data_IF_345381811668
#
_entry.id   IF_345381811668
#
_cell.length_a   1.000
_cell.length_b   1.000
_cell.length_c   1.000
_cell.angle_alpha   90.00
_cell.angle_beta   90.00
_cell.angle_gamma   90.00
#
_symmetry.space_group_name_H-M   'P 1'
#
loop_
_entity.id
_entity.type
_entity.pdbx_description
1 polymer ?
#
# COMPACT_ATOMS: atom_id res chain seq x y z
N UNK A 1 -45.31 14.05 -5.90
CA UNK A 1 -45.03 12.76 -6.64
C UNK A 1 -43.89 12.28 -6.16
N UNK A 2 -43.75 10.64 -6.20
CA UNK A 2 -42.63 10.16 -6.34
C UNK A 2 -41.36 10.11 -7.10
N UNK A 3 -40.59 10.55 -6.86
CA UNK A 3 -39.51 11.11 -7.83
C UNK A 3 -39.10 9.87 -8.68
N UNK A 4 -39.16 10.35 -10.51
CA UNK A 4 -38.85 9.84 -11.05
C UNK A 4 -37.31 9.22 -11.13
N UNK A 5 -37.55 7.51 -11.39
CA UNK A 5 -36.14 7.28 -11.40
C UNK A 5 -35.50 7.71 -12.39
N UNK A 6 -34.12 7.61 -12.65
CA UNK A 6 -33.17 8.47 -14.48
C UNK A 6 -33.25 7.09 -15.17
N UNK A 7 -33.86 7.98 -16.22
CA UNK A 7 -34.51 6.76 -17.24
C UNK A 7 -35.77 6.09 -17.35
N UNK A 8 -36.57 6.93 -16.53
CA UNK A 8 -38.28 6.81 -16.60
C UNK A 8 -39.24 7.50 -17.63
N UNK A 9 -38.07 9.02 -18.10
CA UNK A 9 -38.31 9.99 -18.99
C UNK A 9 -38.60 9.39 -19.88
N UNK A 10 -37.99 8.65 -20.75
CA UNK A 10 -37.43 8.52 -22.24
C UNK A 10 -39.01 7.22 -22.38
N UNK A 11 -39.48 6.82 -21.57
CA UNK A 11 -40.10 6.07 -21.59
C UNK A 11 -42.18 6.24 -22.28
N UNK A 12 -41.85 5.95 -23.84
CA UNK A 12 -42.44 6.34 -24.36
C UNK A 12 -44.85 4.99 -24.30
N UNK A 13 -45.41 6.30 -23.84
CA UNK A 13 -46.17 5.53 -22.87
C UNK A 13 -47.50 5.77 -23.76
N UNK A 14 -48.66 4.91 -24.09
CA UNK A 14 -49.32 4.92 -24.67
C UNK A 14 -50.41 5.81 -24.52
N UNK A 15 -51.10 5.80 -25.67
CA UNK A 15 -52.29 7.29 -25.77
C UNK A 15 -53.42 6.89 -24.93
N UNK A 16 -54.26 7.32 -23.77
CA UNK A 16 -54.97 7.48 -22.92
C UNK A 16 -55.59 8.68 -23.15
N UNK A 17 -57.33 8.20 -22.80
CA UNK A 17 -57.78 9.43 -22.25
C UNK A 17 -58.45 9.33 -20.89
N UNK A 18 -59.09 10.78 -20.27
CA UNK A 18 -59.38 10.32 -19.51
C UNK A 18 -61.17 10.06 -19.33
N UNK A 19 -61.17 8.59 -18.38
CA UNK A 19 -62.34 8.16 -18.41
C UNK A 19 -61.75 6.69 -18.78
N UNK A 20 -60.69 6.31 -19.74
CA UNK A 20 -60.21 4.79 -19.57
C UNK A 20 -60.19 3.61 -18.95
N UNK A 21 -60.82 2.37 -18.59
CA UNK A 21 -60.72 1.75 -18.02
C UNK A 21 -59.19 1.13 -17.79
N UNK A 22 -58.26 1.13 -17.21
CA UNK A 22 -57.28 0.11 -17.39
C UNK A 22 -57.57 -0.87 -15.84
N UNK A 23 -57.09 -2.62 -17.06
CA UNK A 23 -56.89 -3.58 -15.90
C UNK A 23 -55.79 -3.88 -15.35
N UNK A 24 -55.97 -3.81 -14.10
CA UNK A 24 -54.16 -4.10 -13.58
C UNK A 24 -53.67 -5.33 -13.87
N UNK A 25 -52.49 -5.62 -14.52
CA UNK A 25 -51.69 -6.72 -14.87
C UNK A 25 -50.94 -7.70 -13.65
N UNK A 26 -50.49 -6.53 -13.02
CA UNK A 26 -49.48 -7.09 -12.12
C UNK A 26 -49.02 -5.71 -11.07
N UNK A 27 -49.42 -5.89 -9.78
CA UNK A 27 -48.76 -5.17 -8.07
C UNK A 27 -47.39 -5.45 -7.95
N UNK A 28 -46.27 -4.96 -8.39
CA UNK A 28 -44.74 -5.39 -7.80
C UNK A 28 -44.33 -4.47 -6.67
N UNK A 29 -44.87 -4.73 -5.32
CA UNK A 29 -44.29 -4.21 -4.27
C UNK A 29 -42.56 -4.24 -4.12
N UNK A 30 -41.84 -2.56 -3.79
CA UNK A 30 -40.67 -2.38 -3.81
C UNK A 30 -40.50 -2.17 -2.46
N UNK A 31 -39.15 -2.48 -1.97
CA UNK A 31 -39.09 -1.61 -0.50
C UNK A 31 -37.86 -0.90 -0.68
N UNK A 32 -38.00 0.07 -0.90
CA UNK A 32 -36.98 1.41 -0.83
C UNK A 32 -36.35 2.76 0.86
N UNK A 33 -35.57 2.67 0.68
CA UNK A 33 -34.87 3.34 1.91
C UNK A 33 -34.17 4.94 1.81
N UNK A 34 -34.32 5.58 2.23
CA UNK A 34 -33.93 6.91 2.33
C UNK A 34 -32.75 6.81 2.07
N UNK A 35 -32.10 7.50 1.03
CA UNK A 35 -30.61 7.60 0.60
C UNK A 35 -29.90 8.39 1.53
N UNK A 36 -28.39 8.41 1.78
CA UNK A 36 -27.75 9.27 2.86
C UNK A 36 -27.07 10.63 1.40
N UNK A 37 -26.64 11.53 1.85
CA UNK A 37 -25.92 12.43 0.65
C UNK A 37 -24.62 11.39 0.17
N UNK A 38 -24.94 11.32 -1.16
CA UNK A 38 -23.74 10.52 -2.56
C UNK A 38 -22.29 11.20 -1.75
N UNK A 39 -21.59 10.12 -1.09
CA UNK A 39 -19.97 10.15 -1.18
C UNK A 39 -19.15 10.84 -2.56
N UNK A 40 -18.26 12.17 -2.42
CA UNK A 40 -17.70 12.39 -3.77
C UNK A 40 -16.52 12.05 -4.11
N UNK A 41 -16.89 11.81 -5.37
CA UNK A 41 -15.93 11.22 -6.06
C UNK A 41 -14.88 12.71 -6.45
N UNK A 42 -13.76 12.29 -7.63
CA UNK A 42 -12.75 13.33 -7.81
C UNK A 42 -13.26 14.34 -8.48
N UNK A 43 -14.08 13.98 -9.53
CA UNK A 43 -14.63 15.16 -10.61
C UNK A 43 -15.68 16.07 -9.27
N UNK A 44 -16.64 15.24 -8.74
CA UNK A 44 -17.75 16.40 -7.95
C UNK A 44 -17.08 16.55 -6.57
N UNK A 45 -15.81 16.55 -6.14
CA UNK A 45 -14.99 17.51 -5.17
C UNK A 45 -14.42 18.84 -6.39
N UNK A 46 -14.11 18.73 -7.08
CA UNK A 46 -13.26 19.37 -8.09
C UNK A 46 -14.88 20.82 -8.37
N UNK A 47 -15.69 20.14 -8.96
CA UNK A 47 -16.93 20.60 -8.90
C UNK A 47 -17.29 21.29 -7.91
N UNK A 48 -17.97 21.22 -6.59
CA UNK A 48 -17.84 21.66 -5.63
C UNK A 48 -16.36 22.51 -5.24
N UNK A 49 -15.36 22.54 -5.07
CA UNK A 49 -14.33 23.39 -5.18
C UNK A 49 -14.53 24.80 -5.75
N UNK A 50 -14.77 24.47 -7.58
CA UNK A 50 -14.96 25.53 -8.46
C UNK A 50 -16.19 26.21 -7.94
N UNK A 51 -17.53 25.78 -7.36
CA UNK A 51 -18.51 26.22 -7.03
C UNK A 51 -18.53 27.47 -6.01
N UNK A 52 -17.01 27.00 -5.20
CA UNK A 52 -17.43 27.84 -3.98
C UNK A 52 -15.93 28.85 -4.28
N UNK A 53 -15.25 28.93 -5.47
CA UNK A 53 -14.33 29.75 -5.82
C UNK A 53 -12.73 29.26 -4.86
N UNK A 54 -12.71 27.80 -4.64
CA UNK A 54 -11.29 27.45 -3.58
C UNK A 54 -10.66 27.07 -4.82
N UNK A 55 -9.39 27.34 -4.96
CA UNK A 55 -8.33 26.93 -6.21
C UNK A 55 -8.91 27.18 -6.99
N UNK A 56 -7.76 26.90 -7.76
CA UNK A 56 -7.92 27.16 -9.87
C UNK A 56 -7.52 25.59 -10.62
N UNK A 57 -7.56 26.08 -11.67
CA UNK A 57 -7.79 25.07 -12.35
C UNK A 57 -6.26 24.03 -12.55
N UNK A 58 -5.33 24.85 -11.61
CA UNK A 58 -3.61 24.75 -12.12
C UNK A 58 -3.56 23.86 -10.78
N UNK A 59 -4.54 24.12 -9.85
CA UNK A 59 -4.03 23.29 -8.21
C UNK A 59 -5.45 22.16 -8.08
N UNK A 60 -6.29 22.30 -8.65
CA UNK A 60 -7.67 21.22 -8.19
C UNK A 60 -6.89 19.46 -8.10
N UNK A 61 -6.08 19.32 -9.05
CA UNK A 61 -5.20 17.84 -8.96
C UNK A 61 -4.11 18.20 -7.93
N UNK A 62 -3.20 18.96 -7.37
CA UNK A 62 -2.32 18.75 -6.48
C UNK A 62 -3.16 19.32 -4.97
N UNK A 63 -4.22 19.44 -4.78
CA UNK A 63 -5.00 19.54 -3.95
C UNK A 63 -5.79 17.77 -3.55
N UNK A 64 -6.09 17.23 -4.68
CA UNK A 64 -6.98 16.07 -4.38
C UNK A 64 -5.44 15.04 -4.03
N UNK A 65 -4.21 15.22 -4.80
CA UNK A 65 -3.36 14.80 -4.23
C UNK A 65 -2.23 14.12 -3.01
N UNK A 66 -2.28 15.34 -2.61
CA UNK A 66 -1.80 16.10 -1.25
C UNK A 66 -2.61 15.73 -0.37
N UNK A 67 -3.88 15.75 0.06
CA UNK A 67 -4.93 15.23 0.82
C UNK A 67 -4.69 13.75 0.99
N UNK A 68 -4.81 12.93 -0.39
CA UNK A 68 -4.89 11.51 -0.32
C UNK A 68 -3.14 11.71 0.27
N UNK A 69 -1.87 11.61 0.11
CA UNK A 69 -0.78 11.42 0.62
C UNK A 69 -0.64 11.66 2.07
N UNK A 70 -1.46 12.84 2.43
CA UNK A 70 -0.96 12.88 4.04
C UNK A 70 -1.68 11.94 4.57
N UNK A 71 -2.94 11.41 4.13
CA UNK A 71 -3.41 10.54 5.13
C UNK A 71 -4.72 11.03 5.83
N UNK A 72 -5.55 12.31 5.35
CA UNK A 72 -6.38 12.74 5.38
C UNK A 72 -8.08 12.25 5.10
N UNK A 73 -7.99 11.72 3.60
CA UNK A 73 -8.77 10.59 3.09
C UNK A 73 -8.14 9.50 2.70
N UNK A 74 -9.10 8.71 1.96
CA UNK A 74 -8.27 7.94 1.19
C UNK A 74 -10.05 7.81 0.00
N UNK A 75 -9.27 7.23 -1.15
CA UNK A 75 -10.00 6.91 -2.48
C UNK A 75 -10.28 5.41 -2.54
N UNK A 76 -11.70 4.83 -2.14
CA UNK A 76 -12.11 3.65 -2.39
C UNK A 76 -13.13 3.62 -3.74
N UNK A 77 -13.27 2.54 -4.32
CA UNK A 77 -14.27 2.46 -5.27
C UNK A 77 -14.70 3.29 -6.01
N UNK A 78 -13.34 4.50 -6.07
CA UNK A 78 -13.94 6.16 -7.15
C UNK A 78 -14.64 7.14 -6.08
N UNK A 79 -15.31 6.50 -4.59
CA UNK A 79 -15.37 7.65 -3.71
C UNK A 79 -14.42 7.71 -2.59
N UNK A 80 -14.68 9.23 -1.95
CA UNK A 80 -13.40 9.40 -0.94
C UNK A 80 -14.45 9.18 0.36
N UNK A 81 -13.35 8.55 1.21
CA UNK A 81 -13.70 8.33 2.71
C UNK A 81 -12.66 9.26 3.41
N UNK A 82 -12.98 10.04 4.32
CA UNK A 82 -12.59 10.71 5.47
C UNK A 82 -11.71 9.43 6.49
N UNK A 83 -10.60 9.79 6.53
CA UNK A 83 -9.87 9.03 7.31
C UNK A 83 -10.02 9.99 9.06
N UNK A 84 -9.72 9.00 10.15
CA UNK A 84 -10.30 9.65 11.30
C UNK A 84 -9.00 10.28 11.61
N UNK A 85 -8.00 10.46 10.71
CA UNK A 85 -6.37 11.75 11.22
C UNK A 85 -7.35 12.62 10.53
N UNK A 86 -8.01 13.07 9.46
CA UNK A 86 -8.53 14.02 8.73
C UNK A 86 -9.54 14.36 9.34
N UNK A 87 -10.88 14.39 9.79
CA UNK A 87 -11.91 14.69 10.63
C UNK A 87 -11.03 15.22 11.96
N UNK A 88 -10.23 14.50 13.18
CA UNK A 88 -9.84 15.06 14.05
C UNK A 88 -8.74 16.38 14.15
N UNK A 89 -8.13 16.44 12.63
CA UNK A 89 -7.21 17.68 12.58
C UNK A 89 -8.26 18.38 11.98
N UNK A 90 -9.40 18.29 10.85
CA UNK A 90 -10.12 19.13 10.66
C UNK A 90 -10.97 20.28 11.88
N UNK A 91 -11.57 19.40 12.74
CA UNK A 91 -12.02 19.62 14.14
C UNK A 91 -11.00 20.89 14.84
N UNK A 92 -9.54 20.22 15.01
CA UNK A 92 -9.04 21.37 15.71
C UNK A 92 -8.61 22.53 14.84
N UNK A 93 -8.73 22.44 13.59
CA UNK A 93 -8.28 23.55 12.73
C UNK A 93 -9.73 24.36 12.73
N UNK A 94 -10.69 23.95 13.16
CA UNK A 94 -11.73 25.51 12.98
C UNK A 94 -11.97 25.34 14.52
N UNK A 95 -11.72 25.02 15.61
CA UNK A 95 -11.56 25.17 16.83
C UNK A 95 -10.63 26.06 17.15
N UNK A 96 -9.50 26.92 16.29
CA UNK A 96 -8.29 27.18 16.45
C UNK A 96 -8.03 28.57 15.49
N UNK A 97 -8.28 27.81 14.45
CA UNK A 97 -7.99 28.92 13.23
C UNK A 97 -9.32 29.00 12.01
N UNK A 98 -10.57 29.72 12.61
CA UNK A 98 -11.68 29.69 12.22
C UNK A 98 -11.88 30.64 10.65
N UNK A 99 -11.03 31.30 10.70
CA UNK A 99 -11.11 32.68 9.62
C UNK A 99 -10.34 31.36 8.49
N UNK A 100 -9.46 31.02 8.38
CA UNK A 100 -8.29 30.05 7.80
C UNK A 100 -9.06 29.11 7.31
N UNK A 101 -10.06 28.72 7.93
CA UNK A 101 -10.85 27.27 7.66
C UNK A 101 -12.42 27.60 7.07
N UNK A 102 -12.67 28.83 6.70
CA UNK A 102 -13.97 29.32 6.13
C UNK A 102 -13.80 29.25 4.16
N UNK A 103 -14.65 28.68 4.17
CA UNK A 103 -14.85 28.56 2.29
C UNK A 103 -14.84 30.33 1.65
N UNK A 104 -15.37 31.16 2.53
CA UNK A 104 -15.12 32.32 2.15
C UNK A 104 -14.02 33.47 1.98
N UNK A 105 -13.24 33.02 3.54
CA UNK A 105 -12.03 33.47 2.95
C UNK A 105 -10.79 32.70 2.18
N UNK A 106 -11.07 31.57 2.28
CA UNK A 106 -10.12 30.67 1.44
C UNK A 106 -10.42 31.35 -0.24
N UNK A 107 -11.71 31.50 -0.70
CA UNK A 107 -11.73 31.77 -2.27
C UNK A 107 -11.48 33.63 -2.18
N UNK A 108 -11.75 34.50 -1.26
CA UNK A 108 -11.31 35.74 -1.27
C UNK A 108 -9.79 35.45 -1.11
N UNK A 109 -8.95 35.14 -0.86
CA UNK A 109 -7.39 34.54 -0.79
C UNK A 109 -7.32 34.44 -2.15
N UNK A 110 -7.74 33.88 -2.97
CA UNK A 110 -7.21 33.41 -4.29
C UNK A 110 -7.67 34.94 -5.09
N UNK A 111 -8.61 35.32 -4.75
CA UNK A 111 -8.67 36.53 -5.28
C UNK A 111 -8.06 37.40 -5.27
N UNK A 112 -7.23 37.91 -4.22
CA UNK A 112 -6.32 38.70 -3.80
C UNK A 112 -5.33 38.19 -4.85
N UNK A 113 -4.71 37.32 -4.91
CA UNK A 113 -3.70 36.61 -5.41
C UNK A 113 -3.93 36.40 -7.03
N UNK A 114 -4.98 36.43 -7.53
CA UNK A 114 -5.57 36.86 -8.94
C UNK A 114 -5.38 38.95 -9.19
N UNK A 115 -5.73 39.93 -8.27
CA UNK A 115 -5.24 40.91 -8.02
C UNK A 115 -3.62 41.41 -8.13
N UNK A 116 -3.40 40.70 -7.08
CA UNK A 116 -1.58 40.56 -7.65
C UNK A 116 -1.30 40.32 -9.19
N UNK A 117 -1.77 39.57 -9.32
CA UNK A 117 -1.37 38.71 -10.65
C UNK A 117 -1.33 39.57 -11.66
N UNK A 118 -2.51 40.72 -11.54
CA UNK A 118 -3.24 41.85 -12.13
C UNK A 118 -2.54 43.11 -12.25
N UNK A 119 -1.48 43.20 -11.59
CA UNK A 119 -0.74 44.81 -10.64
C UNK A 119 -2.15 45.39 -9.88
N UNK A 120 -3.12 45.09 -9.56
CA UNK A 120 -3.95 45.25 -8.61
C UNK A 120 -3.60 45.67 -7.34
N UNK A 121 -3.00 44.73 -6.45
CA UNK A 121 -2.17 44.66 -5.52
C UNK A 121 -0.70 44.54 -5.39
N UNK A 122 0.00 44.66 -4.14
CA UNK A 122 1.32 44.85 -3.67
C UNK A 122 1.23 43.47 -2.94
N UNK A 123 2.10 42.41 -3.51
CA UNK A 123 2.01 41.05 -2.68
C UNK A 123 2.60 40.79 -1.38
N UNK A 124 3.53 41.97 -1.02
CA UNK A 124 4.19 41.48 0.63
C UNK A 124 2.96 42.24 1.29
N UNK A 125 1.96 43.22 0.67
CA UNK A 125 0.99 43.96 1.64
C UNK A 125 -0.23 42.91 2.25
N UNK A 126 -0.41 41.88 0.71
CA UNK A 126 -1.20 41.21 1.14
C UNK A 126 -0.47 40.16 2.07
N UNK A 127 0.21 39.21 2.14
CA UNK A 127 1.56 38.63 3.18
C UNK A 127 1.44 38.98 4.30
N UNK A 128 1.77 40.32 4.68
CA UNK A 128 1.87 40.69 5.93
C UNK A 128 0.68 41.10 6.57
N UNK A 129 -0.77 41.18 6.04
CA UNK A 129 -1.60 41.18 6.67
C UNK A 129 -2.26 39.79 7.20
N UNK A 130 -2.31 38.89 5.59
CA UNK A 130 -2.17 37.47 5.96
C UNK A 130 -1.47 36.70 7.39
N UNK A 131 -0.47 37.49 7.56
CA UNK A 131 0.65 36.95 8.69
C UNK A 131 0.37 37.47 9.81
N UNK A 132 0.00 38.69 9.97
CA UNK A 132 -0.69 39.36 11.26
C UNK A 132 -1.97 38.54 12.08
N UNK A 133 -2.59 38.19 11.12
CA UNK A 133 -4.22 37.57 11.43
C UNK A 133 -3.47 36.24 11.51
N UNK A 134 -2.48 35.63 11.08
CA UNK A 134 -2.76 33.98 10.87
C UNK A 134 -1.53 33.85 12.67
N UNK A 135 -0.59 34.88 12.74
CA UNK A 135 0.49 34.77 13.98
C UNK A 135 -0.47 35.07 14.94
N UNK A 136 -1.57 36.01 15.36
CA UNK A 136 -2.38 35.81 16.09
C UNK A 136 -2.86 34.63 16.73
N UNK A 137 -3.80 34.15 15.89
CA UNK A 137 -4.12 33.09 15.93
C UNK A 137 -3.34 31.51 16.32
N UNK A 138 -2.16 31.08 15.71
CA UNK A 138 -1.07 30.55 15.92
C UNK A 138 -0.78 31.07 17.65
N UNK A 139 -0.14 32.12 18.08
CA UNK A 139 0.18 32.10 19.17
C UNK A 139 -0.87 32.18 20.37
N UNK A 140 -1.74 31.93 19.77
CA UNK A 140 -2.96 31.50 20.60
C UNK A 140 -3.04 30.15 20.75
N UNK A 141 -3.67 29.46 19.85
CA UNK A 141 -3.18 28.09 19.36
C UNK A 141 -2.22 27.19 20.22
N UNK A 142 -0.74 28.35 20.14
CA UNK A 142 0.40 27.52 20.60
C UNK A 142 0.40 27.60 22.63
N UNK A 143 -0.55 27.96 23.20
CA UNK A 143 -0.93 28.22 24.69
C UNK A 143 -1.18 26.98 25.23
N UNK A 144 -1.37 26.56 26.61
CA UNK A 144 -2.11 25.43 27.16
C UNK A 144 -3.88 25.45 26.61
N UNK A 145 -4.34 24.42 26.41
CA UNK A 145 -6.03 24.38 26.58
C UNK A 145 -6.75 24.88 26.91
N UNK A 146 -6.05 24.96 28.23
CA UNK A 146 -7.21 26.09 29.60
C UNK A 146 -7.17 27.29 29.62
N UNK A 147 -6.12 28.01 28.63
CA UNK A 147 -6.01 29.45 28.61
C UNK A 147 -6.24 29.44 26.80
N UNK A 148 -7.30 29.19 26.31
CA UNK A 148 -7.56 28.62 24.63
C UNK A 148 -6.46 28.33 23.44
N UNK A 149 -5.65 27.34 23.95
CA UNK A 149 -5.01 26.13 23.33
C UNK A 149 -5.85 25.51 22.49
N UNK A 150 -5.01 24.66 21.63
CA UNK A 150 -4.96 23.54 20.50
C UNK A 150 -5.49 22.55 21.71
N UNK A 151 -6.35 21.99 21.53
CA UNK A 151 -7.14 20.64 22.28
C UNK A 151 -5.96 19.92 22.00
N UNK A 152 -5.24 18.71 22.78
CA UNK A 152 -4.32 17.72 22.34
C UNK A 152 -5.58 16.55 22.12
N UNK A 153 -5.25 15.74 21.80
CA UNK A 153 -5.81 14.43 21.15
C UNK A 153 -5.99 13.32 22.43
N UNK A 154 -7.07 13.44 23.19
CA UNK A 154 -7.39 12.25 24.12
C UNK A 154 -7.11 10.94 23.49
N UNK A 155 -7.27 10.06 24.70
CA UNK A 155 -7.18 8.65 24.69
C UNK A 155 -8.70 8.35 25.27
N UNK A 156 -9.81 7.23 24.48
CA UNK A 156 -10.48 7.25 24.70
C UNK A 156 -10.42 5.49 25.45
N UNK A 157 -10.74 5.50 26.58
CA UNK A 157 -10.42 4.13 27.52
C UNK A 157 -11.56 3.35 27.18
N UNK A 158 -11.43 1.86 27.20
CA UNK A 158 -11.80 0.94 27.01
C UNK A 158 -11.58 -0.02 28.24
N UNK A 159 -12.63 -1.16 28.08
CA UNK A 159 -12.51 -2.34 28.98
C UNK A 159 -11.68 -3.05 28.31
N UNK A 160 -10.85 -3.37 27.54
CA UNK A 160 -9.74 -4.12 27.21
C UNK A 160 -8.59 -4.13 27.87
N UNK A 161 -8.20 -4.97 28.68
CA UNK A 161 -7.20 -5.36 29.11
C UNK A 161 -5.65 -5.52 28.41
N UNK A 162 -4.42 -4.75 28.68
CA UNK A 162 -3.25 -4.76 28.25
C UNK A 162 -2.64 -6.30 28.35
N UNK A 163 -2.31 -7.22 27.02
CA UNK A 163 -1.67 -8.66 27.91
C UNK A 163 -0.33 -8.86 27.88
N UNK A 164 0.47 -7.31 28.27
CA UNK A 164 1.43 -7.38 28.70
C UNK A 164 1.59 -6.74 30.10
N UNK A 165 0.68 -6.02 30.82
CA UNK A 165 0.84 -5.83 31.75
C UNK A 165 -0.43 -5.32 32.51
N UNK A 166 -1.78 -5.98 31.88
CA UNK A 166 -3.07 -6.02 32.58
C UNK A 166 -3.70 -4.60 32.76
N UNK A 167 -3.78 -3.90 32.59
CA UNK A 167 -4.57 -2.38 32.62
C UNK A 167 -5.01 -2.28 31.56
N UNK A 168 -5.98 -1.15 31.61
CA UNK A 168 -6.97 -0.94 30.66
C UNK A 168 -6.38 -0.32 29.28
N UNK A 169 -6.85 -0.28 27.83
CA UNK A 169 -6.21 0.14 26.88
C UNK A 169 -7.09 1.25 26.34
N UNK A 170 -6.70 1.86 25.56
CA UNK A 170 -7.70 2.84 25.09
C UNK A 170 -7.26 3.46 23.91
N UNK A 171 -8.81 3.79 22.69
CA UNK A 171 -8.40 4.05 21.76
C UNK A 171 -7.43 5.19 21.18
N UNK A 172 -6.76 5.51 20.61
CA UNK A 172 -5.93 6.31 19.66
C UNK A 172 -5.66 6.79 18.70
N UNK A 173 -5.70 7.77 18.17
CA UNK A 173 -5.53 7.82 16.58
C UNK A 173 -4.41 8.50 16.01
N UNK A 174 -3.79 7.34 15.02
CA UNK A 174 -2.36 8.39 14.77
C UNK A 174 -2.57 8.53 13.19
N UNK A 175 -1.47 8.56 12.65
CA UNK A 175 -1.29 9.58 10.77
C UNK A 175 -1.74 7.74 10.43
N UNK A 176 -1.18 7.09 10.95
CA UNK A 176 -1.15 5.32 10.55
C UNK A 176 -2.75 4.61 10.73
N UNK A 177 -3.94 5.46 10.89
CA UNK A 177 -5.47 5.03 11.48
C UNK A 177 -5.19 4.48 13.21
N UNK A 178 -6.54 4.13 13.75
CA UNK A 178 -6.80 3.92 14.93
C UNK A 178 -6.29 2.81 15.47
N UNK A 179 -5.64 2.75 16.72
CA UNK A 179 -4.98 1.69 17.38
C UNK A 179 -5.34 1.67 18.82
N UNK A 180 -5.62 0.47 19.41
CA UNK A 180 -5.52 0.59 21.14
C UNK A 180 -4.24 0.71 21.55
N UNK A 181 -3.78 1.70 22.61
CA UNK A 181 -2.71 1.98 23.67
C UNK A 181 -2.91 1.73 25.12
N UNK A 182 -1.92 1.26 25.56
CA UNK A 182 -2.08 0.70 27.06
C UNK A 182 -2.19 2.17 27.69
N UNK A 183 -2.74 2.49 28.70
CA UNK A 183 -3.12 3.28 29.80
C UNK A 183 -1.68 4.03 30.24
N UNK A 184 -1.16 2.51 30.31
CA UNK A 184 0.60 2.83 31.57
C UNK A 184 1.78 3.23 30.27
N UNK A 185 1.13 3.96 29.41
CA UNK A 185 2.30 4.89 28.57
C UNK A 185 2.35 6.22 29.38
N UNK A 186 1.24 6.84 30.13
CA UNK A 186 1.44 8.11 30.12
C UNK A 186 2.47 7.86 31.88
N UNK A 187 2.69 7.23 32.33
CA UNK A 187 3.71 6.75 33.18
C UNK A 187 5.33 7.13 32.75
N UNK A 188 6.35 7.42 33.81
CA UNK A 188 7.71 8.09 33.95
C UNK A 188 7.96 7.00 32.75
N UNK A 189 9.26 6.74 31.77
CA UNK A 189 10.01 6.00 30.83
C UNK A 189 10.69 5.07 31.53
N UNK A 190 10.55 4.68 32.60
CA UNK A 190 10.93 3.28 33.70
C UNK A 190 10.01 2.49 33.83
N UNK A 191 9.03 3.12 33.70
CA UNK A 191 7.47 1.97 33.65
C UNK A 191 6.76 1.99 32.70
N UNK A 192 7.10 2.58 31.96
CA UNK A 192 6.08 3.33 30.61
C UNK A 192 5.52 1.74 29.64
N UNK A 193 4.44 1.31 29.66
CA UNK A 193 3.89 0.22 28.88
C UNK A 193 3.78 -0.01 26.86
N UNK A 194 4.66 0.22 26.18
CA UNK A 194 4.77 0.93 25.20
C UNK A 194 3.98 -0.26 23.95
N UNK A 195 3.10 -0.99 24.61
CA UNK A 195 2.57 -2.07 23.90
C UNK A 195 1.41 -1.45 23.36
N UNK A 196 0.91 -1.38 22.02
CA UNK A 196 -0.13 -1.46 21.02
C UNK A 196 -0.74 -2.78 20.09
N UNK A 197 -2.06 -2.50 20.03
CA UNK A 197 -2.89 -3.24 19.12
C UNK A 197 -3.11 -2.83 18.01
N UNK A 198 -3.11 -3.15 16.81
CA UNK A 198 -3.64 -2.09 15.71
C UNK A 198 -4.57 -3.28 15.16
N UNK A 199 -5.92 -2.61 15.92
CA UNK A 199 -6.93 -3.07 14.89
C UNK A 199 -7.57 -3.10 13.62
N UNK A 200 -7.55 -4.54 12.93
CA UNK A 200 -8.00 -4.26 11.29
C UNK A 200 -9.39 -3.61 10.81
N UNK A 201 -9.72 -2.49 10.39
CA UNK A 201 -10.56 -2.20 9.90
C UNK A 201 -11.40 -2.78 9.53
N UNK A 202 -12.86 -3.26 9.40
CA UNK A 202 -13.30 -3.97 8.38
C UNK A 202 -13.91 -3.47 7.14
N UNK A 203 -12.45 -3.81 6.21
CA UNK A 203 -13.14 -2.62 4.73
C UNK A 203 -14.05 -2.75 4.13
N UNK A 204 -15.08 -1.84 4.50
CA UNK A 204 -16.05 -1.67 3.30
C UNK A 204 -15.75 -1.66 1.90
N UNK A 205 -15.86 -3.16 1.96
CA UNK A 205 -15.80 -3.89 0.38
C UNK A 205 -17.59 -3.72 -0.42
N UNK A 206 -17.51 -2.21 -0.43
CA UNK A 206 -18.72 -2.20 -1.52
C UNK A 206 -18.93 -2.49 -2.84
N UNK A 207 -19.78 -4.17 -2.94
CA UNK A 207 -19.98 -4.72 -4.19
C UNK A 207 -20.13 -3.92 -5.16
N UNK A 208 -19.95 -3.18 -6.01
CA UNK A 208 -20.25 -2.44 -7.06
C UNK A 208 -21.62 -2.13 -8.21
N UNK A 209 -21.64 -3.88 -8.22
CA UNK A 209 -22.72 -4.59 -7.99
C UNK A 209 -23.93 -4.07 -7.70
N UNK A 210 -24.34 -4.01 -6.51
CA UNK A 210 -25.27 -3.47 -5.76
C UNK A 210 -26.36 -2.53 -6.14
N UNK A 211 -25.45 -1.84 -7.13
CA UNK A 211 -26.24 -0.58 -7.78
C UNK A 211 -26.00 0.92 -6.83
N UNK A 212 -27.49 2.04 -6.96
CA UNK A 212 -27.20 3.02 -6.51
C UNK A 212 -27.79 2.78 -5.07
N UNK A 213 -28.37 1.76 -4.44
CA UNK A 213 -28.82 0.88 -3.13
C UNK A 213 -27.49 1.04 -1.95
N UNK A 214 -26.13 0.56 -2.82
CA UNK A 214 -25.03 -0.18 -2.01
C UNK A 214 -24.53 0.67 -0.68
N UNK A 215 -24.61 2.04 -1.06
CA UNK A 215 -24.12 2.89 -0.18
C UNK A 215 -24.91 3.27 1.37
N UNK A 216 -26.60 3.00 0.53
CA UNK A 216 -27.58 2.78 1.81
C UNK A 216 -27.37 1.79 2.63
N UNK A 217 -27.28 0.25 1.82
CA UNK A 217 -27.34 -1.01 2.63
C UNK A 217 -25.91 -1.09 3.79
N UNK A 218 -24.78 -0.36 3.14
CA UNK A 218 -23.32 -0.13 3.50
C UNK A 218 -23.71 0.75 5.05
N UNK A 219 -24.10 1.92 5.17
CA UNK A 219 -24.91 2.65 6.55
C UNK A 219 -26.00 1.82 7.25
N UNK A 220 -26.92 1.08 6.57
CA UNK A 220 -27.58 0.42 7.58
C UNK A 220 -26.93 -0.61 8.50
N UNK A 221 -25.49 -1.37 7.76
CA UNK A 221 -25.21 -2.13 8.62
C UNK A 221 -23.99 -2.05 9.35
N UNK A 222 -23.95 -0.38 9.73
CA UNK A 222 -23.10 0.30 10.30
C UNK A 222 -24.37 -0.07 11.73
N UNK A 223 -23.49 -0.38 13.44
CA UNK A 223 -24.39 -0.69 14.38
C UNK A 223 -24.43 1.16 15.31
N UNK A 224 -25.06 1.71 15.35
CA UNK A 224 -25.52 3.32 15.92
C UNK A 224 -25.13 2.80 17.66
N UNK A 225 -24.23 4.34 17.91
CA UNK A 225 -23.90 4.30 19.38
C UNK A 225 -24.76 4.82 20.42
N UNK A 226 -25.21 4.29 21.19
CA UNK A 226 -25.66 4.28 21.94
C UNK A 226 -26.11 5.95 22.97
N UNK A 227 -24.68 6.15 22.96
CA UNK A 227 -24.37 7.76 23.42
C UNK A 227 -24.96 8.98 22.60
N UNK A 228 -25.03 8.52 20.87
CA UNK A 228 -25.50 9.66 20.59
C UNK A 228 -25.92 9.70 18.63
N UNK A 229 -26.54 8.41 18.90
CA UNK A 229 -26.95 8.07 17.44
C UNK A 229 -25.90 7.77 16.34
N UNK A 230 -25.22 8.27 16.49
CA UNK A 230 -24.07 8.10 15.21
C UNK A 230 -23.46 6.56 14.55
N UNK A 231 -23.31 6.83 13.34
CA UNK A 231 -22.77 5.23 12.77
C UNK A 231 -21.70 5.15 13.48
N UNK A 232 -21.59 4.00 13.86
CA UNK A 232 -20.15 3.36 14.39
C UNK A 232 -19.13 2.73 13.41
N UNK A 233 -18.04 3.00 13.67
CA UNK A 233 -16.70 1.76 12.40
C UNK A 233 -16.47 1.34 13.35
N UNK A 234 -16.30 -0.11 12.41
CA UNK A 234 -16.05 -1.74 13.29
C UNK A 234 -14.75 -1.94 12.66
N UNK A 235 -13.78 -2.47 13.82
CA UNK A 235 -12.14 -2.83 13.73
C UNK A 235 -11.86 -4.31 14.81
N UNK A 236 -11.74 -5.13 13.90
CA UNK A 236 -11.27 -6.50 14.52
C UNK A 236 -9.97 -6.44 15.07
N UNK A 237 -10.30 -6.28 16.53
CA UNK A 237 -9.33 -6.80 17.47
C UNK A 237 -8.34 -8.24 17.43
N UNK A 238 -9.14 -9.45 17.34
CA UNK A 238 -8.87 -11.07 17.09
C UNK A 238 -9.97 -11.58 16.81
N UNK A 239 -9.74 -12.67 16.48
CA UNK A 239 -10.83 -13.91 15.83
C UNK A 239 -12.18 -13.90 16.74
N UNK A 240 -12.03 -13.49 18.01
CA UNK A 240 -12.93 -13.72 19.04
C UNK A 240 -13.34 -12.21 19.45
N UNK A 241 -13.23 -11.02 19.17
CA UNK A 241 -13.81 -9.57 19.28
C UNK A 241 -13.35 -8.57 18.48
N UNK A 242 -14.57 -8.27 17.83
CA UNK A 242 -14.68 -6.58 17.12
C UNK A 242 -15.65 -5.59 18.29
N UNK A 243 -14.37 -4.72 17.60
CA UNK A 243 -14.72 -3.43 18.46
C UNK A 243 -15.34 -2.16 17.66
N UNK A 244 -16.29 -1.69 18.00
CA UNK A 244 -16.96 -0.75 17.28
C UNK A 244 -17.05 0.64 17.86
N UNK A 245 -16.35 1.56 17.20
CA UNK A 245 -16.26 2.77 17.57
C UNK A 245 -17.06 3.72 17.02
N UNK A 246 -17.70 4.82 17.96
CA UNK A 246 -18.33 5.79 17.51
C UNK A 246 -17.65 6.78 16.42
N UNK A 247 -17.90 7.31 15.50
CA UNK A 247 -18.26 8.05 13.99
C UNK A 247 -17.71 9.33 15.02
N UNK A 248 -18.22 9.70 15.69
CA UNK A 248 -17.63 11.35 16.75
C UNK A 248 -16.43 10.82 17.70
N UNK A 249 -15.67 9.80 17.46
CA UNK A 249 -14.49 9.43 18.26
C UNK A 249 -13.38 10.75 17.97
N UNK A 250 -12.71 11.49 18.90
CA UNK A 250 -12.56 10.70 20.04
C UNK A 250 -13.79 12.09 21.15
N UNK A 251 -14.23 13.15 20.70
CA UNK A 251 -15.24 13.54 20.84
C UNK A 251 -16.46 12.46 21.79
N UNK A 252 -17.12 11.98 20.89
CA UNK A 252 -17.43 10.89 21.93
C UNK A 252 -17.36 9.59 22.43
N UNK A 253 -17.11 9.52 23.63
CA UNK A 253 -16.49 8.11 24.01
C UNK A 253 -17.39 7.05 23.96
N UNK A 254 -18.12 6.86 22.60
CA UNK A 254 -18.92 5.28 22.93
C UNK A 254 -18.18 4.39 21.92
N UNK A 255 -18.21 3.54 22.29
CA UNK A 255 -18.18 1.89 21.81
C UNK A 255 -18.59 0.93 22.47
N UNK A 256 -18.60 -0.04 21.59
CA UNK A 256 -19.05 -1.28 21.50
C UNK A 256 -18.32 -2.53 21.64
N UNK A 257 -18.25 -3.90 22.24
CA UNK A 257 -17.06 -4.70 22.30
C UNK A 257 -18.33 -6.10 21.37
N UNK A 258 -18.18 -6.31 20.42
CA UNK A 258 -18.82 -7.58 20.34
C UNK A 258 -18.14 -9.05 20.36
N UNK A 259 -18.23 -9.98 21.10
CA UNK A 259 -18.25 -11.44 21.06
C UNK A 259 -18.55 -11.96 19.88
N UNK A 260 -17.98 -12.82 19.37
CA UNK A 260 -17.97 -13.61 18.09
C UNK A 260 -16.61 -14.22 17.24
N UNK A 261 -17.43 -15.46 16.52
CA UNK A 261 -15.92 -16.25 15.77
C UNK A 261 -15.50 -15.63 14.70
N UNK A 262 -15.27 -14.18 14.60
CA UNK A 262 -15.07 -13.56 13.13
C UNK A 262 -13.43 -13.76 12.43
N UNK A 263 -14.03 -15.05 11.30
CA UNK A 263 -12.98 -15.02 10.16
C UNK A 263 -12.13 -13.63 9.89
N UNK A 264 -10.84 -13.38 10.17
CA UNK A 264 -10.12 -12.60 9.71
C UNK A 264 -9.94 -12.43 8.17
N UNK A 265 -10.41 -12.01 7.21
CA UNK A 265 -9.84 -12.45 5.26
C UNK A 265 -8.58 -13.01 5.22
N UNK A 266 -8.07 -14.15 5.78
CA UNK A 266 -7.02 -14.64 5.91
C UNK A 266 -7.07 -15.65 4.25
N UNK A 267 -6.05 -15.31 3.35
CA UNK A 267 -6.13 -16.55 2.27
C UNK A 267 -6.70 -17.72 2.25
N UNK A 268 -7.11 -18.79 1.99
CA UNK A 268 -6.74 -20.58 2.13
C UNK A 268 -6.05 -20.89 1.22
N UNK A 269 -4.72 -20.54 1.89
CA UNK A 269 -3.41 -20.81 1.40
C UNK A 269 -2.95 -21.83 2.16
N UNK A 270 -1.89 -22.81 1.39
CA UNK A 270 -0.65 -24.05 1.93
C UNK A 270 -0.44 -23.48 3.50
N UNK A 271 -0.89 -23.68 4.38
CA UNK A 271 0.22 -23.92 5.57
C UNK A 271 1.46 -24.57 5.68
N UNK A 272 2.29 -23.74 5.75
CA UNK A 272 3.89 -24.41 5.69
C UNK A 272 4.60 -24.17 6.96
N UNK A 273 5.14 -25.36 6.82
CA UNK A 273 6.46 -25.45 8.22
C UNK A 273 7.41 -24.95 8.16
N UNK A 274 7.91 -24.12 9.38
CA UNK A 274 8.49 -23.43 10.13
C UNK A 274 10.24 -24.22 10.21
N UNK A 275 11.07 -24.06 9.07
CA UNK A 275 12.07 -24.79 9.26
C UNK A 275 13.04 -24.34 10.08
N UNK A 276 12.67 -23.62 11.22
CA UNK A 276 13.57 -23.42 12.37
C UNK A 276 13.29 -23.97 13.72
N UNK A 277 11.96 -24.74 13.68
CA UNK A 277 11.03 -25.03 14.77
C UNK A 277 10.14 -26.53 15.00
N UNK A 278 10.00 -26.29 13.43
CA UNK A 278 9.14 -27.68 12.74
C UNK A 278 7.50 -26.83 12.75
N UNK A 279 7.29 -26.20 13.68
CA UNK A 279 5.61 -25.18 14.00
C UNK A 279 5.30 -24.75 12.83
N UNK A 280 3.76 -24.74 12.82
CA UNK A 280 3.42 -24.38 11.47
C UNK A 280 3.81 -22.88 11.26
N UNK A 281 3.41 -22.08 10.12
CA UNK A 281 3.12 -20.87 9.63
C UNK A 281 2.07 -19.77 9.19
N UNK A 282 1.43 -18.95 9.66
CA UNK A 282 0.17 -18.09 9.51
C UNK A 282 0.55 -16.71 8.15
N UNK A 283 -0.16 -16.95 7.38
CA UNK A 283 -0.50 -15.69 6.93
C UNK A 283 -0.61 -14.70 7.95
N UNK A 284 0.28 -13.09 7.77
CA UNK A 284 0.16 -12.02 8.13
C UNK A 284 0.18 -11.04 7.34
N UNK A 285 -0.32 -10.23 7.52
CA UNK A 285 0.12 -8.47 6.41
C UNK A 285 0.70 -7.68 7.23
N UNK A 286 1.67 -7.37 6.56
CA UNK A 286 2.45 -6.08 6.96
C UNK A 286 2.55 -5.37 5.96
N UNK A 287 3.12 -4.20 6.70
CA UNK A 287 3.40 -2.74 5.98
C UNK A 287 4.33 -3.10 3.97
N UNK A 288 5.27 -4.45 4.14
CA UNK A 288 5.64 -4.44 3.02
C UNK A 288 4.92 -5.47 2.16
N UNK A 289 3.71 -6.03 2.08
CA UNK A 289 3.19 -6.98 1.67
C UNK A 289 2.77 -8.08 2.70
N UNK A 290 1.97 -8.96 2.46
CA UNK A 290 1.82 -10.26 2.28
C UNK A 290 3.04 -11.51 2.80
N UNK A 291 2.83 -12.00 3.98
CA UNK A 291 4.56 -13.00 4.55
C UNK A 291 3.86 -13.65 5.58
N UNK A 292 4.43 -15.20 5.37
CA UNK A 292 4.45 -16.09 6.54
C UNK A 292 4.93 -15.58 7.62
N UNK A 293 4.05 -15.77 9.12
CA UNK A 293 4.89 -15.48 10.13
C UNK A 293 4.52 -17.80 11.00
N UNK A 294 5.77 -17.97 11.66
CA UNK A 294 5.86 -18.29 12.58
C UNK A 294 4.48 -18.62 13.47
N UNK A 295 3.93 -19.17 13.94
CA UNK A 295 2.84 -19.87 14.98
C UNK A 295 3.71 -19.49 16.48
N UNK A 296 4.81 -19.95 16.65
CA UNK A 296 5.72 -20.56 17.86
C UNK A 296 5.91 -18.68 18.24
N UNK A 297 5.91 -17.98 19.08
CA UNK A 297 6.16 -16.84 19.37
C UNK A 297 7.95 -16.87 19.71
N UNK A 298 8.36 -18.17 20.39
CA UNK A 298 9.87 -17.82 20.44
C UNK A 298 10.57 -17.66 19.44
N UNK A 299 10.11 -18.10 18.20
CA UNK A 299 10.78 -18.40 16.53
C UNK A 299 9.77 -17.09 15.56
N UNK A 300 10.72 -16.47 16.10
CA UNK A 300 10.64 -14.92 15.17
C UNK A 300 10.90 -14.58 13.31
N UNK A 301 11.01 -16.53 13.13
CA UNK A 301 11.44 -16.48 11.67
C UNK A 301 9.96 -16.15 10.73
N UNK A 302 10.57 -15.41 9.72
CA UNK A 302 9.32 -15.27 8.47
C UNK A 302 9.93 -15.86 7.04
N UNK A 303 8.57 -16.09 6.17
CA UNK A 303 8.88 -16.37 4.89
C UNK A 303 7.92 -15.47 3.66
N UNK A 304 8.61 -14.59 3.18
CA UNK A 304 7.88 -14.01 2.08
C UNK A 304 7.19 -14.36 1.21
N UNK A 305 6.19 -14.08 0.24
CA UNK A 305 4.97 -14.80 0.00
C UNK A 305 5.49 -13.84 -1.49
N UNK A 306 5.76 -14.72 -2.84
CA UNK A 306 5.88 -14.11 -4.19
C UNK A 306 4.54 -13.71 -4.90
N UNK A 307 4.72 -12.70 -5.80
CA UNK A 307 3.31 -12.54 -6.36
C UNK A 307 2.71 -13.08 -6.99
N UNK A 308 2.97 -14.63 -7.63
CA UNK A 308 2.30 -15.97 -7.85
C UNK A 308 1.30 -16.50 -6.56
N UNK A 309 1.68 -15.99 -5.74
CA UNK A 309 1.05 -16.56 -4.32
C UNK A 309 2.11 -17.63 -3.37
N UNK A 310 2.83 -18.02 -4.15
CA UNK A 310 3.74 -18.69 -3.81
C UNK A 310 4.65 -18.68 -2.29
N UNK A 311 5.29 -19.89 -1.48
CA UNK A 311 5.66 -19.04 -0.28
C UNK A 311 7.56 -18.94 -1.09
N UNK A 312 7.83 -18.07 -0.58
CA UNK A 312 9.79 -17.87 -1.34
C UNK A 312 10.32 -18.94 -0.61
N UNK A 313 11.40 -20.11 -1.11
CA UNK A 313 12.46 -20.50 -0.64
C UNK A 313 13.18 -19.53 0.86
N UNK A 314 13.68 -20.75 1.58
CA UNK A 314 14.37 -19.92 2.87
C UNK A 314 14.80 -19.04 2.41
N UNK A 315 15.06 -18.36 3.97
CA UNK A 315 15.88 -16.86 4.00
C UNK A 315 16.90 -17.61 4.56
N UNK A 316 18.00 -17.86 4.09
CA UNK A 316 19.73 -17.51 4.36
C UNK A 316 19.51 -16.56 5.82
N UNK A 317 20.63 -16.85 6.08
CA UNK A 317 20.50 -15.90 7.74
C UNK A 317 22.24 -14.65 6.84
N UNK A 318 22.35 -13.86 7.47
CA UNK A 318 23.12 -12.74 6.71
C UNK A 318 24.57 -12.82 6.77
N UNK A 319 25.01 -13.14 5.88
CA UNK A 319 26.21 -12.89 6.18
C UNK A 319 27.32 -11.59 6.90
N UNK A 320 27.93 -11.40 7.72
CA UNK A 320 28.64 -9.82 8.11
C UNK A 320 30.22 -10.30 7.62
N UNK A 321 30.41 -8.95 7.47
CA UNK A 321 31.55 -8.46 6.66
C UNK A 321 32.13 -7.25 7.42
N UNK A 322 32.99 -7.72 8.39
CA UNK A 322 33.25 -6.58 9.29
C UNK A 322 34.59 -5.83 9.04
N UNK A 323 35.20 -6.42 7.79
CA UNK A 323 36.45 -5.92 7.39
C UNK A 323 35.41 -4.62 6.41
N UNK A 324 34.73 -4.75 6.06
CA UNK A 324 34.23 -3.71 4.81
C UNK A 324 33.21 -2.45 5.69
N UNK A 325 34.15 -1.30 5.89
CA UNK A 325 33.19 -0.28 7.43
C UNK A 325 32.46 0.22 6.10
N UNK A 326 31.90 0.88 6.72
CA UNK A 326 31.32 2.25 5.64
C UNK A 326 31.55 4.01 5.52
N UNK A 327 31.98 4.02 4.17
CA UNK A 327 32.13 5.56 4.43
C UNK A 327 32.04 6.35 5.52
N UNK A 328 30.09 6.71 5.43
CA UNK A 328 29.16 7.42 6.27
C UNK A 328 29.01 7.28 7.29
N UNK A 329 29.76 5.81 8.38
CA UNK A 329 29.03 5.86 9.54
C UNK A 329 30.30 4.56 9.92
N UNK A 330 30.13 4.12 11.47
CA UNK A 330 31.18 2.99 11.78
C UNK A 330 29.86 2.01 11.14
N UNK A 331 28.90 1.57 10.82
CA UNK A 331 28.37 0.38 10.59
C UNK A 331 29.42 -0.20 9.43
N UNK A 332 29.16 -1.66 8.91
CA UNK A 332 29.74 -2.48 8.55
C UNK A 332 29.00 -2.68 7.84
N UNK A 333 29.70 -3.61 6.33
CA UNK A 333 28.68 -3.86 5.30
C UNK A 333 28.27 -5.95 5.58
N UNK A 334 27.02 -6.29 5.00
CA UNK A 334 26.42 -7.65 5.14
C UNK A 334 25.58 -7.65 3.89
N UNK A 335 26.74 -9.20 3.60
CA UNK A 335 25.59 -9.97 2.88
C UNK A 335 24.03 -10.21 2.64
N UNK A 336 23.45 -10.10 1.91
CA UNK A 336 22.45 -10.25 1.85
C UNK A 336 21.37 -10.92 0.66
N UNK A 337 20.54 -12.31 0.27
CA UNK A 337 20.31 -12.32 -0.60
C UNK A 337 18.29 -11.82 -0.79
N UNK A 338 17.66 -11.93 -2.18
CA UNK A 338 16.52 -11.07 -2.25
C UNK A 338 16.16 -11.04 -3.67
N UNK A 339 15.43 -10.41 -3.77
CA UNK A 339 14.29 -10.18 -5.23
C UNK A 339 15.43 -10.06 -6.61
N UNK A 340 16.32 -8.87 -6.09
CA UNK A 340 17.34 -8.81 -6.93
C UNK A 340 18.56 -9.44 -7.68
N UNK A 341 18.35 -10.75 -6.82
CA UNK A 341 19.78 -11.70 -6.22
C UNK A 341 20.34 -10.53 -4.94
N UNK A 342 21.84 -11.39 -5.00
CA UNK A 342 22.94 -10.94 -3.52
C UNK A 342 23.04 -9.59 -4.33
N UNK A 343 23.29 -9.23 -2.38
CA UNK A 343 23.45 -7.71 -2.52
C UNK A 343 24.49 -7.28 -1.02
N UNK A 344 24.81 -6.71 -0.66
CA UNK A 344 25.51 -5.56 0.24
C UNK A 344 24.78 -4.38 0.91
N UNK A 345 24.85 -4.75 2.28
CA UNK A 345 23.90 -3.88 2.76
C UNK A 345 24.65 -3.35 4.33
N UNK A 346 24.82 -1.75 4.73
CA UNK A 346 25.16 -1.73 6.02
C UNK A 346 24.56 -2.40 7.30
N UNK A 347 25.28 -2.36 7.98
CA UNK A 347 24.61 -2.74 9.27
C UNK A 347 24.08 -1.31 10.31
N UNK A 348 23.01 -1.62 10.85
CA UNK A 348 21.88 -0.45 11.65
C UNK A 348 23.15 0.15 12.40
N UNK A 349 23.97 0.92 12.53
CA UNK A 349 24.27 1.72 13.31
C UNK A 349 23.34 2.95 13.59
N UNK A 350 23.99 3.07 15.63
CA UNK A 350 23.02 4.08 16.27
C UNK A 350 22.18 5.68 15.70
N UNK A 351 23.75 6.13 14.82
CA UNK A 351 23.78 7.50 14.48
C UNK A 351 23.13 6.88 12.16
N UNK A 352 22.01 6.14 12.26
CA UNK A 352 21.96 6.00 11.11
C UNK A 352 20.29 5.94 10.94
N UNK A 353 20.12 7.59 11.17
CA UNK A 353 18.48 8.65 11.45
C UNK A 353 17.97 9.22 10.33
N UNK A 354 17.47 8.87 9.55
CA UNK A 354 16.41 9.84 8.72
C UNK A 354 17.26 10.76 7.79
N UNK A 355 18.06 9.71 7.12
CA UNK A 355 17.82 10.15 5.32
C UNK A 355 18.04 8.71 4.23
N UNK A 356 17.29 8.35 3.91
CA UNK A 356 17.12 7.20 2.59
C UNK A 356 15.93 7.31 2.27
N UNK A 357 15.68 8.25 1.24
CA UNK A 357 14.80 8.48 -0.15
C UNK A 357 15.08 8.92 -0.56
N UNK A 358 16.53 9.03 -1.57
CA UNK A 358 17.10 9.18 -1.82
C UNK A 358 18.04 8.20 -3.10
N UNK A 359 18.47 7.06 -2.16
CA UNK A 359 19.38 6.45 -3.20
C UNK A 359 18.77 5.09 -3.42
N UNK A 360 17.71 5.15 -3.73
CA UNK A 360 17.61 3.82 -4.40
C UNK A 360 17.07 3.57 -6.05
N UNK A 361 17.76 4.37 -6.59
CA UNK A 361 17.93 4.16 -8.16
C UNK A 361 19.27 4.14 -8.93
N UNK A 362 20.21 4.14 -7.99
CA UNK A 362 21.83 3.88 -8.92
C UNK A 362 22.61 3.01 -7.97
N UNK A 363 21.58 1.74 -6.98
CA UNK A 363 22.21 1.25 -6.19
C UNK A 363 21.83 -0.39 -6.42
N UNK A 364 20.87 -0.53 -7.72
CA UNK A 364 20.58 -2.05 -8.21
C UNK A 364 22.24 -2.79 -8.79
N UNK A 365 23.21 -2.77 -8.24
CA UNK A 365 24.35 -3.38 -8.61
C UNK A 365 24.08 -4.71 -8.87
N UNK A 366 23.51 -5.70 -9.92
CA UNK A 366 24.33 -6.93 -10.12
C UNK A 366 25.39 -6.60 -10.00
N UNK A 367 26.16 -7.67 -9.68
CA UNK A 367 27.85 -8.16 -8.97
C UNK A 367 29.14 -7.48 -9.73
N UNK A 368 28.56 -6.53 -10.96
CA UNK A 368 29.87 -6.17 -11.79
C UNK A 368 29.79 -4.84 -12.08
N UNK A 369 28.95 -3.82 -11.48
CA UNK A 369 29.48 -2.36 -11.52
C UNK A 369 28.62 -1.29 -10.43
N UNK A 370 29.61 -0.93 -9.89
CA UNK A 370 29.54 0.01 -8.99
C UNK A 370 29.62 1.54 -9.73
N UNK A 371 28.85 1.96 -10.09
CA UNK A 371 28.69 3.78 -10.61
C UNK A 371 29.11 4.51 -10.31
N UNK A 372 30.34 5.11 -10.01
CA UNK A 372 30.86 6.21 -9.89
C UNK A 372 31.00 6.99 -8.66
N UNK A 373 30.27 6.68 -7.52
CA UNK A 373 30.43 7.94 -6.44
C UNK A 373 30.55 6.26 -5.04
N UNK A 374 31.02 5.48 -4.86
CA UNK A 374 31.62 4.67 -3.83
C UNK A 374 33.07 3.91 -3.97
N UNK A 375 33.39 4.79 -3.56
CA UNK A 375 35.36 3.97 -3.49
C UNK A 375 34.93 2.97 -2.65
N UNK A 376 35.09 1.92 -2.86
CA UNK A 376 35.55 0.69 -2.01
C UNK A 376 37.40 0.58 -1.86
N UNK A 377 37.64 1.14 -0.60
CA UNK A 377 38.72 1.09 -0.19
C UNK A 377 39.38 -0.30 -0.45
N UNK A 378 40.92 -0.28 -0.92
CA UNK A 378 41.43 -1.14 -1.54
C UNK A 378 41.97 -2.36 -1.16
N UNK A 379 40.46 -3.19 -0.70
CA UNK A 379 40.56 -4.59 -0.45
C UNK A 379 40.48 -5.35 -1.21
N UNK A 380 41.89 -6.39 -1.26
CA UNK A 380 42.18 -7.00 -2.39
C UNK A 380 41.04 -8.26 -2.88
N UNK A 381 40.91 -8.51 -3.92
CA UNK A 381 39.22 -9.20 -4.83
C UNK A 381 39.29 -10.55 -4.54
N UNK A 382 40.63 -11.08 -3.66
CA UNK A 382 40.43 -12.74 -3.74
C UNK A 382 39.63 -12.50 -2.36
N UNK A 383 39.56 -11.85 -1.10
CA UNK A 383 38.82 -12.00 -0.43
C UNK A 383 37.18 -12.06 -0.55
N UNK A 384 36.87 -11.00 -1.32
CA UNK A 384 35.55 -11.09 -1.70
C UNK A 384 35.14 -12.61 -1.89
N UNK A 385 35.87 -12.95 -3.34
CA UNK A 385 35.75 -14.12 -3.75
C UNK A 385 35.61 -15.25 -3.03
N UNK A 386 36.47 -15.27 -1.87
CA UNK A 386 36.06 -16.25 -0.77
C UNK A 386 35.03 -16.10 0.32
N UNK A 387 34.78 -15.00 0.41
CA UNK A 387 33.27 -14.59 1.27
C UNK A 387 31.86 -15.46 0.12
N UNK A 388 32.47 -14.53 -0.85
CA UNK A 388 31.19 -15.18 -1.86
C UNK A 388 30.91 -16.94 -2.33
N UNK A 389 32.47 -17.27 -2.37
CA UNK A 389 32.54 -18.87 -2.22
C UNK A 389 31.86 -19.93 -0.87
N UNK A 390 31.89 -19.26 -0.06
CA UNK A 390 32.03 -19.73 1.36
C UNK A 390 30.49 -19.37 1.42
N UNK A 391 29.72 -18.42 0.44
CA UNK A 391 28.22 -18.41 1.11
C UNK A 391 27.39 -19.20 -0.06
N UNK A 392 28.10 -19.46 -1.39
CA UNK A 392 27.49 -20.33 -2.12
C UNK A 392 27.83 -22.05 -1.64
N UNK A 393 28.95 -21.95 -1.30
CA UNK A 393 29.18 -23.01 -0.25
C UNK A 393 27.81 -23.52 0.95
N UNK A 394 28.00 -22.96 1.60
CA UNK A 394 26.63 -22.98 2.28
C UNK A 394 24.91 -23.08 1.98
N UNK A 395 24.57 -22.22 0.93
CA UNK A 395 23.57 -22.06 0.02
C UNK A 395 23.36 -23.65 -0.55
N UNK A 396 24.44 -24.20 -1.09
CA UNK A 396 23.96 -25.99 -1.64
C UNK A 396 24.47 -26.57 -0.24
N UNK A 397 23.93 -26.65 0.64
CA UNK A 397 23.30 -28.23 1.41
C UNK A 397 22.77 -29.56 0.31
N UNK A 398 23.15 -29.83 -0.17
CA UNK A 398 22.36 -31.23 -0.96
C UNK A 398 21.34 -31.55 0.21
N UNK A 399 20.17 -31.59 -0.67
CA UNK A 399 18.52 -32.41 0.51
C UNK A 399 18.87 -33.49 -0.01
N UNK A 400 18.84 -34.75 0.92
CA UNK A 400 19.32 -36.29 0.39
C UNK A 400 17.92 -36.68 0.05
N UNK A 401 17.51 -36.26 -1.53
CA UNK A 401 16.54 -36.99 -2.08
C UNK A 401 17.23 -37.27 -3.70
N UNK A 402 18.06 -38.71 -4.08
CA UNK A 402 18.16 -39.23 -5.06
C UNK A 402 17.43 -38.47 -6.72
N UNK A 403 18.59 -38.09 -7.28
CA UNK A 403 18.42 -37.80 -8.96
C UNK A 403 19.68 -38.61 -9.62
N UNK A 404 19.93 -39.70 -9.99
CA UNK A 404 20.93 -40.34 -10.40
C UNK A 404 20.72 -40.12 -11.89
N UNK A 405 21.25 -39.23 -12.42
CA UNK A 405 22.33 -38.71 -14.26
C UNK A 405 22.39 -39.72 -14.82
N UNK A 406 22.26 -40.47 -15.81
CA UNK A 406 22.68 -41.48 -16.65
C UNK A 406 23.29 -40.41 -17.47
N UNK A 407 24.99 -41.07 -17.59
CA UNK A 407 25.93 -40.43 -18.66
C UNK A 407 25.10 -41.57 -19.83
N UNK A 408 25.45 -40.73 -20.88
CA UNK A 408 25.31 -41.00 -22.30
C UNK A 408 26.56 -40.75 -22.92
N UNK A 409 26.74 -42.38 -23.53
CA UNK A 409 27.89 -42.14 -24.00
C UNK A 409 28.82 -41.60 -25.34
N UNK A 410 29.53 -42.03 -26.41
CA UNK A 410 30.17 -41.09 -27.47
C UNK A 410 30.46 -41.77 -28.42
N UNK A 411 29.87 -41.82 -29.94
CA UNK A 411 30.55 -42.36 -31.05
C UNK A 411 29.75 -43.64 -31.70
N UNK A 412 30.08 -44.05 -32.66
CA UNK A 412 30.10 -43.06 -34.23
C UNK A 412 29.18 -43.48 -35.29
N UNK A 413 29.37 -42.87 -36.74
CA UNK A 413 28.64 -43.10 -37.68
C UNK A 413 28.96 -44.88 -38.36
N UNK A 414 27.60 -44.97 -39.47
CA UNK A 414 28.13 -46.17 -40.93
C UNK A 414 26.50 -46.11 -41.25
N UNK A 415 26.65 -46.16 -42.44
CA UNK A 415 25.55 -46.30 -43.26
C UNK A 415 24.51 -47.66 -43.48
N UNK A 416 23.86 -47.40 -44.36
CA UNK A 416 22.84 -47.35 -45.34
C UNK A 416 21.52 -48.96 -45.15
N UNK A 417 20.84 -49.41 -45.09
CA UNK A 417 19.84 -50.07 -46.08
C UNK A 417 18.73 -50.31 -45.62
N UNK A 418 17.59 -51.01 -46.98
CA UNK A 418 15.76 -50.74 -46.37
C UNK A 418 15.92 -52.05 -45.94
N UNK A 419 14.68 -52.69 -44.99
CA UNK A 419 13.98 -53.32 -45.51
C UNK A 419 12.57 -53.06 -44.87
N UNK A 420 11.05 -53.27 -45.29
CA UNK A 420 9.92 -53.22 -44.53
C UNK A 420 9.64 -54.59 -43.56
N UNK A 421 8.41 -54.11 -42.96
CA UNK A 421 6.83 -54.54 -42.92
C UNK A 421 6.39 -54.17 -41.85
N UNK A 422 5.37 -53.71 -40.93
CA UNK A 422 4.27 -53.03 -41.80
C UNK A 422 3.60 -52.30 -40.96
N UNK A 423 2.25 -51.53 -40.61
CA UNK A 423 1.06 -51.67 -41.73
C UNK A 423 -0.31 -51.27 -41.28
N UNK A 424 -0.88 -50.12 -41.23
CA UNK A 424 -2.46 -49.83 -40.96
C UNK A 424 -2.49 -48.16 -41.84
N UNK A 425 -3.56 -48.53 -42.72
CA UNK A 425 -4.29 -47.34 -43.49
C UNK A 425 -5.29 -46.44 -41.92
N UNK A 426 -5.83 -45.41 -42.30
CA UNK A 426 -6.55 -44.89 -43.42
C UNK A 426 -6.15 -44.04 -44.34
N UNK A 427 -6.86 -44.42 -45.59
CA UNK A 427 -6.62 -42.97 -46.62
C UNK A 427 -8.06 -41.94 -46.48
N UNK A 428 -6.97 -40.74 -47.30
CA UNK A 428 -8.21 -39.96 -47.89
C UNK A 428 -9.05 -40.22 -48.75
N UNK A 429 -10.34 -39.43 -49.06
CA UNK A 429 -10.15 -38.64 -50.25
C UNK A 429 -11.69 -37.61 -50.03
N UNK A 430 -11.62 -36.37 -50.53
CA UNK A 430 -10.88 -35.12 -51.69
C UNK A 430 -12.16 -34.21 -51.35
N UNK A 431 -12.12 -32.94 -51.89
CA UNK A 431 -11.18 -32.19 -53.13
C UNK A 431 -11.42 -30.77 -53.06
N UNK A 432 -10.53 -29.89 -53.50
CA UNK A 432 -10.04 -28.58 -54.23
C UNK A 432 -10.81 -27.17 -54.40
N UNK A 433 -11.02 -25.98 -54.01
CA UNK A 433 -9.88 -25.60 -54.45
C UNK A 433 -9.72 -24.10 -53.38
N UNK A 434 -8.95 -23.27 -53.53
CA UNK A 434 -8.13 -22.10 -54.16
C UNK A 434 -8.37 -20.66 -53.88
N UNK A 435 -7.55 -19.62 -53.52
CA UNK A 435 -5.78 -19.44 -54.06
C UNK A 435 -5.68 -18.61 -53.35
N UNK A 436 -3.94 -18.59 -53.00
CA UNK A 436 -2.77 -17.19 -52.95
C UNK A 436 -2.90 -16.19 -52.24
N UNK A 437 -1.62 -15.80 -51.41
CA UNK A 437 -0.61 -15.41 -51.98
C UNK A 437 0.55 -15.87 -50.75
N UNK A 438 1.82 -15.45 -50.88
CA UNK A 438 2.87 -15.53 -50.09
C UNK A 438 3.89 -14.80 -50.53
N UNK A 439 4.64 -14.44 -49.40
CA UNK A 439 6.22 -13.98 -49.85
C UNK A 439 7.46 -14.72 -48.77
N UNK A 440 8.31 -15.20 -48.74
CA UNK A 440 9.50 -15.76 -48.37
C UNK A 440 10.67 -15.52 -48.05
N UNK A 441 11.45 -16.33 -46.97
CA UNK A 441 12.83 -16.60 -47.14
C UNK A 441 13.66 -15.63 -45.89
N UNK A 442 14.05 -16.54 -45.13
CA UNK A 442 15.08 -17.47 -44.73
C UNK A 442 16.68 -16.57 -44.45
N UNK A 443 17.77 -16.23 -43.57
CA UNK A 443 18.19 -17.89 -43.43
C UNK A 443 19.02 -17.40 -42.23
N UNK A 444 19.58 -18.30 -41.22
CA UNK A 444 21.09 -18.13 -40.07
C UNK A 444 22.16 -18.66 -40.83
N UNK A 445 23.75 -18.96 -40.74
CA UNK A 445 23.80 -19.15 -39.12
C UNK A 445 25.22 -18.21 -38.39
N UNK A 446 25.51 -18.60 -37.58
CA UNK A 446 26.36 -18.04 -36.45
C UNK A 446 27.98 -18.63 -36.96
N UNK A 447 29.06 -18.09 -35.97
CA UNK A 447 30.58 -17.75 -35.95
C UNK A 447 30.98 -18.38 -34.33
N UNK A 448 32.27 -18.92 -34.36
CA UNK A 448 32.40 -19.14 -33.55
C UNK A 448 33.98 -17.98 -33.40
N UNK A 449 34.55 -17.48 -32.80
CA UNK A 449 36.03 -17.74 -32.55
C UNK A 449 36.83 -16.99 -30.94
N UNK A 450 37.57 -17.77 -30.87
CA UNK A 450 38.70 -18.25 -29.79
C UNK A 450 38.76 -16.93 -29.14
N UNK A 451 39.37 -16.91 -27.45
CA UNK A 451 39.95 -16.85 -26.65
C UNK A 451 41.72 -16.65 -27.32
N UNK A 452 42.74 -15.78 -27.42
CA UNK A 452 44.03 -15.76 -27.33
C UNK A 452 44.27 -14.35 -26.40
N UNK A 453 45.85 -15.13 -25.70
CA UNK A 453 45.98 -13.56 -24.72
C UNK A 453 47.35 -13.33 -25.17
N UNK A 454 47.54 -11.62 -25.05
CA UNK A 454 48.73 -10.77 -25.30
C UNK A 454 48.80 -10.24 -24.51
N UNK A 455 50.02 -9.50 -24.26
CA UNK A 455 50.29 -8.84 -22.84
C UNK A 455 50.52 -7.70 -22.96
N UNK A 456 50.58 -6.04 -22.20
CA UNK A 456 51.19 -5.15 -21.98
C UNK A 456 50.30 -3.97 -22.29
N UNK A 457 50.81 -2.88 -21.22
CA UNK A 457 50.44 -1.88 -21.16
C UNK A 457 51.44 -0.86 -21.59
N UNK A 458 51.39 0.64 -21.65
CA UNK A 458 50.30 1.85 -21.49
C UNK A 458 50.06 2.51 -22.63
N UNK A 459 48.83 2.78 -22.39
CA UNK A 459 48.83 5.12 -23.30
C UNK A 459 47.87 5.61 -22.64
N UNK A 460 48.12 6.87 -21.92
CA UNK A 460 47.07 8.10 -21.60
C UNK A 460 46.66 8.94 -22.82
N UNK A 461 45.42 8.90 -22.97
CA UNK A 461 44.55 10.35 -24.04
C UNK A 461 43.41 10.29 -23.01
N UNK A 462 43.15 11.86 -22.65
CA UNK A 462 41.94 12.17 -22.22
C UNK A 462 40.90 12.45 -23.06
N UNK A 463 39.69 12.49 -23.33
CA UNK A 463 38.90 13.23 -23.14
C UNK A 463 37.54 13.39 -22.62
N UNK A 464 37.27 14.60 -22.14
CA UNK A 464 35.67 14.91 -21.41
C UNK A 464 34.88 15.14 -22.88
N UNK A 465 33.77 15.05 -22.73
CA UNK A 465 32.78 16.07 -23.10
C UNK A 465 31.72 16.36 -22.08
N UNK A 466 31.36 17.78 -22.38
CA UNK A 466 30.51 18.81 -21.19
C UNK A 466 29.59 17.71 -21.24
#
# INVERSE_FOLDING_TARGET
MPALRKGDEDRTLPLVKQGDRLSPVELTPAQHFTKPPARFSEASLVKELEKRGIGRPSTYASIISTIQDRGYVRVENRRFYAEKMGEIVTDRLEENFRDLMNYDFTAQMEDRLDQVANHQAEWKEVLNHFFGDFTTQLATAEKDPEEGGMQPNPMVLTSIDCPTCGRKMGIRTASTGVFLGCSGYALPPKERCKTTINPVPENEVLNVLEGDDAETNALRAKRRCQKCGTAMDSYLIDPKRKLHVCGNNPTCDGFEIEEGEFRIKGYDGPVVECEKCGSEMHLKMGRFGKYMACTNDECKNTRKILRNGEVAPPKEDPVPLPELPCEKSDAYFVLRDGAAGVFWRPTPSRNHGKRVRRWWRNCTASAIVCRKNCVISPMRRSRIRKAIKRWYALAVKPSSSTWRLKKRAKRPAGQLSLSTVSGRKPKSNGVRSGRKSALFLLRRPAERVHFSAVSSSPLCVNFLPL
#
